data_IF_517174525364
#
_entry.id   IF_517174525364
#
_cell.length_a   1.000
_cell.length_b   1.000
_cell.length_c   1.000
_cell.angle_alpha   90.00
_cell.angle_beta   90.00
_cell.angle_gamma   90.00
#
_symmetry.space_group_name_H-M   'P 1'
#
loop_
_entity.id
_entity.type
_entity.pdbx_description
1 polymer ?
#
# COMPACT_ATOMS: atom_id res chain seq x y z
N UNK A 1 14.45 11.67 -28.64
CA UNK A 1 14.23 12.61 -29.69
C UNK A 1 12.28 12.94 -30.02
N UNK A 2 12.19 11.37 -30.93
CA UNK A 2 10.31 11.47 -31.20
C UNK A 2 9.60 12.29 -30.00
N UNK A 3 9.31 12.06 -28.70
CA UNK A 3 8.78 12.72 -27.60
C UNK A 3 9.08 13.83 -27.50
N UNK A 4 10.01 14.81 -27.88
CA UNK A 4 10.49 16.07 -27.52
C UNK A 4 9.65 16.68 -29.12
N UNK A 5 9.76 16.09 -30.24
CA UNK A 5 9.39 16.86 -31.29
C UNK A 5 8.49 17.28 -31.43
N UNK A 6 7.17 16.31 -30.50
CA UNK A 6 5.65 16.28 -31.05
C UNK A 6 5.16 17.04 -29.67
N UNK A 7 5.66 17.62 -28.93
CA UNK A 7 5.50 18.44 -27.72
C UNK A 7 5.50 20.18 -28.14
N UNK A 8 6.14 20.18 -29.47
CA UNK A 8 6.56 21.79 -30.06
C UNK A 8 5.91 21.82 -31.67
N UNK A 9 4.72 21.82 -31.67
CA UNK A 9 3.99 21.51 -33.00
C UNK A 9 5.11 22.44 -33.92
N UNK A 10 5.33 23.57 -34.24
CA UNK A 10 5.98 24.63 -34.87
C UNK A 10 6.99 23.74 -35.47
N UNK A 11 8.05 23.03 -34.74
CA UNK A 11 8.75 22.48 -34.93
C UNK A 11 8.84 21.36 -35.94
N UNK A 12 7.71 20.32 -35.68
CA UNK A 12 7.22 19.58 -36.23
C UNK A 12 6.78 19.68 -37.75
N UNK A 13 6.10 20.98 -37.69
CA UNK A 13 5.83 21.67 -38.91
C UNK A 13 6.89 21.83 -40.06
N UNK A 14 7.69 22.59 -39.34
CA UNK A 14 9.11 22.76 -39.83
C UNK A 14 10.04 21.44 -40.44
N UNK A 15 10.25 20.63 -39.40
CA UNK A 15 10.41 19.13 -39.65
C UNK A 15 9.37 18.48 -41.26
N UNK A 16 8.62 18.47 -41.68
CA UNK A 16 7.26 18.35 -42.23
C UNK A 16 7.84 19.01 -43.72
N UNK A 17 8.13 20.38 -43.58
CA UNK A 17 8.32 20.99 -45.15
C UNK A 17 9.81 21.05 -45.34
N UNK A 18 10.51 20.90 -44.77
CA UNK A 18 12.36 20.49 -44.80
C UNK A 18 12.51 18.94 -46.03
N UNK A 19 11.90 18.14 -44.55
CA UNK A 19 11.50 17.00 -45.51
C UNK A 19 11.14 16.64 -46.63
N UNK A 20 9.93 17.38 -47.12
CA UNK A 20 8.93 17.09 -48.24
C UNK A 20 9.97 18.22 -49.56
N UNK A 21 10.18 19.13 -48.66
CA UNK A 21 11.38 19.86 -50.22
C UNK A 21 12.25 19.42 -50.50
N UNK A 22 12.93 18.13 -49.00
CA UNK A 22 13.87 17.21 -49.47
C UNK A 22 13.76 16.21 -50.26
N UNK A 23 12.81 15.73 -50.39
CA UNK A 23 12.65 14.35 -51.03
C UNK A 23 12.15 14.99 -52.75
N UNK A 24 11.66 15.98 -52.65
CA UNK A 24 10.94 16.60 -54.24
C UNK A 24 12.54 17.00 -54.81
N UNK A 25 13.51 17.98 -54.20
CA UNK A 25 15.02 18.11 -54.50
C UNK A 25 15.68 16.68 -54.99
N UNK A 26 15.51 15.82 -54.18
CA UNK A 26 16.07 14.39 -54.33
C UNK A 26 15.53 13.81 -55.48
N UNK A 27 14.03 13.85 -55.74
CA UNK A 27 13.52 13.43 -56.79
C UNK A 27 13.50 14.07 -58.10
N UNK A 28 14.28 15.21 -58.15
CA UNK A 28 14.41 16.16 -59.19
C UNK A 28 15.36 15.88 -59.67
N UNK A 29 16.60 15.72 -58.79
CA UNK A 29 18.07 15.19 -58.94
C UNK A 29 18.20 13.83 -59.72
N UNK A 30 17.07 12.59 -59.87
CA UNK A 30 17.45 11.52 -59.89
C UNK A 30 16.43 11.93 -61.34
N UNK A 31 15.92 12.49 -61.50
CA UNK A 31 15.50 12.61 -63.33
C UNK A 31 14.88 11.15 -63.43
N UNK A 32 15.59 10.75 -64.93
CA UNK A 32 14.63 9.87 -65.67
C UNK A 32 15.40 8.42 -65.19
N UNK A 33 16.72 8.68 -64.23
CA UNK A 33 17.39 7.06 -63.88
C UNK A 33 16.60 6.77 -63.12
N UNK A 34 15.19 6.55 -62.40
CA UNK A 34 14.87 6.23 -61.68
C UNK A 34 13.18 5.34 -62.86
N UNK A 35 12.90 3.87 -62.82
CA UNK A 35 12.18 3.67 -64.32
C UNK A 35 10.71 4.22 -64.29
N UNK A 36 10.04 4.42 -65.54
CA UNK A 36 8.74 4.90 -65.63
C UNK A 36 7.41 4.18 -64.63
N UNK A 37 7.17 4.87 -63.47
CA UNK A 37 5.89 4.23 -62.89
C UNK A 37 6.33 4.65 -61.40
N UNK A 38 7.46 5.36 -61.09
CA UNK A 38 7.53 5.58 -60.10
C UNK A 38 8.19 6.79 -58.93
N UNK A 39 7.02 7.94 -59.55
CA UNK A 39 7.21 9.30 -59.49
C UNK A 39 7.01 9.40 -57.39
N UNK A 40 6.50 8.82 -56.95
CA UNK A 40 6.37 8.98 -55.44
C UNK A 40 7.31 8.12 -54.50
N UNK A 41 8.26 7.83 -55.11
CA UNK A 41 9.04 6.70 -54.15
C UNK A 41 9.87 7.70 -52.91
N UNK A 42 10.52 8.92 -53.42
CA UNK A 42 11.43 9.62 -53.11
C UNK A 42 10.43 10.54 -51.90
N UNK A 43 9.06 10.19 -51.59
CA UNK A 43 8.25 10.94 -50.89
C UNK A 43 8.01 10.63 -49.43
N UNK A 44 7.83 8.86 -49.32
CA UNK A 44 7.23 8.06 -48.55
C UNK A 44 7.75 7.88 -47.20
N UNK A 45 9.43 8.18 -47.50
CA UNK A 45 10.60 8.23 -46.43
C UNK A 45 10.49 9.39 -45.46
N UNK A 46 9.89 10.30 -46.29
CA UNK A 46 9.89 11.62 -45.52
C UNK A 46 8.63 11.67 -45.03
N UNK A 47 7.34 11.12 -45.84
CA UNK A 47 5.87 10.87 -45.16
C UNK A 47 6.51 10.55 -43.30
N UNK A 48 6.77 8.92 -43.88
CA UNK A 48 6.81 8.04 -42.29
C UNK A 48 7.86 8.76 -41.63
N UNK A 49 8.90 9.23 -41.43
CA UNK A 49 10.04 9.93 -40.49
C UNK A 49 8.90 10.86 -40.18
N UNK A 50 8.67 11.94 -40.50
CA UNK A 50 7.57 13.03 -40.02
C UNK A 50 6.52 12.28 -39.28
N UNK A 51 5.81 11.55 -39.67
CA UNK A 51 4.66 11.20 -38.69
C UNK A 51 4.74 10.53 -37.61
N UNK A 52 6.49 9.86 -37.76
CA UNK A 52 6.84 9.01 -36.67
C UNK A 52 7.72 9.82 -35.79
N UNK A 53 8.58 10.79 -36.03
CA UNK A 53 8.59 11.80 -35.19
C UNK A 53 8.07 13.13 -34.42
N UNK A 54 7.18 13.59 -35.04
CA UNK A 54 6.66 14.72 -34.87
C UNK A 54 4.82 14.23 -34.63
N UNK A 55 4.87 13.17 -35.33
CA UNK A 55 3.18 12.76 -34.88
C UNK A 55 2.13 13.25 -36.12
N UNK A 56 0.98 12.66 -36.03
CA UNK A 56 0.16 12.83 -37.51
C UNK A 56 -0.27 13.85 -38.07
N UNK A 57 -0.24 15.68 -37.55
CA UNK A 57 -0.58 16.52 -37.63
C UNK A 57 0.85 17.02 -38.43
N UNK A 58 1.57 17.22 -38.00
CA UNK A 58 3.03 17.26 -39.35
C UNK A 58 3.17 16.24 -40.14
N UNK A 59 2.58 14.92 -40.31
CA UNK A 59 2.98 13.94 -40.94
C UNK A 59 2.12 14.02 -42.03
N UNK A 60 0.43 14.72 -41.83
CA UNK A 60 -0.27 14.41 -42.48
C UNK A 60 0.22 15.85 -43.40
N UNK A 61 0.70 17.07 -43.02
CA UNK A 61 0.47 18.54 -43.49
C UNK A 61 2.52 17.65 -44.66
N UNK A 62 2.95 16.82 -44.21
CA UNK A 62 4.18 16.20 -45.09
C UNK A 62 3.46 15.39 -46.84
N UNK A 63 2.50 15.15 -46.00
CA UNK A 63 1.87 14.22 -46.85
C UNK A 63 0.80 15.17 -48.23
N UNK A 64 0.05 15.94 -47.73
CA UNK A 64 -0.14 17.29 -48.48
C UNK A 64 0.73 18.36 -49.48
N UNK A 65 1.90 18.29 -49.05
CA UNK A 65 2.59 18.99 -49.33
C UNK A 65 3.86 17.94 -50.61
N UNK A 66 3.77 16.65 -50.19
CA UNK A 66 3.49 15.53 -51.21
C UNK A 66 2.73 14.95 -52.37
N UNK A 67 2.13 15.71 -51.95
CA UNK A 67 0.85 15.63 -52.79
C UNK A 67 0.46 16.90 -54.16
N UNK A 68 0.41 17.55 -53.33
CA UNK A 68 0.87 19.24 -54.69
C UNK A 68 1.97 18.95 -54.90
N UNK A 69 3.51 18.64 -54.91
CA UNK A 69 4.70 18.52 -55.38
C UNK A 69 4.56 17.23 -56.60
N UNK A 70 3.87 16.25 -56.45
CA UNK A 70 3.62 15.81 -57.12
C UNK A 70 2.84 15.74 -58.56
N UNK A 71 2.00 16.65 -57.83
CA UNK A 71 0.72 16.86 -58.63
C UNK A 71 1.51 17.68 -59.84
N UNK A 72 1.89 19.02 -59.44
CA UNK A 72 2.93 19.87 -59.94
C UNK A 72 4.44 19.59 -60.81
N UNK A 73 4.80 18.73 -60.67
CA UNK A 73 6.37 18.54 -61.04
C UNK A 73 6.51 17.31 -61.45
N UNK A 74 5.69 16.56 -60.93
CA UNK A 74 5.98 14.98 -61.69
C UNK A 74 4.69 14.20 -62.55
N UNK A 75 3.51 14.40 -62.47
CA UNK A 75 2.73 13.91 -63.49
C UNK A 75 2.73 15.04 -64.97
N UNK A 76 2.55 13.86 -66.16
CA UNK A 76 2.46 14.56 -67.35
C UNK A 76 1.13 15.22 -67.85
N UNK A 77 0.96 16.17 -68.22
CA UNK A 77 2.28 17.30 -68.52
C UNK A 77 2.45 18.02 -67.23
N UNK A 78 4.15 17.81 -67.48
CA UNK A 78 4.69 18.67 -65.90
C UNK A 78 4.24 20.21 -66.02
N UNK A 79 4.53 20.91 -64.60
CA UNK A 79 4.28 22.40 -64.52
C UNK A 79 2.80 23.02 -65.23
N UNK A 80 1.86 21.61 -65.45
CA UNK A 80 0.41 21.90 -65.42
C UNK A 80 -0.66 21.19 -64.86
N UNK A 81 -1.80 21.85 -64.21
CA UNK A 81 -2.65 21.55 -63.34
C UNK A 81 -3.48 20.20 -64.21
N UNK A 82 -3.11 19.43 -64.68
CA UNK A 82 -3.99 18.44 -65.92
C UNK A 82 -4.37 17.33 -64.53
N UNK A 83 -5.40 17.30 -65.24
CA UNK A 83 -6.22 15.83 -64.09
C UNK A 83 -6.67 14.69 -65.25
N UNK A 84 -5.86 13.95 -65.36
CA UNK A 84 -6.33 12.95 -66.38
C UNK A 84 -6.59 12.06 -65.37
N UNK A 85 -7.47 11.15 -66.43
CA UNK A 85 -7.74 9.31 -65.52
C UNK A 85 -7.04 8.90 -64.31
N UNK A 86 -5.30 8.76 -65.65
CA UNK A 86 -4.04 8.07 -65.02
C UNK A 86 -3.54 8.89 -63.51
N UNK A 87 -3.71 10.53 -63.92
CA UNK A 87 -3.05 10.97 -62.68
C UNK A 87 -3.93 11.18 -61.54
N UNK A 88 -5.47 11.27 -61.83
CA UNK A 88 -6.38 11.35 -60.91
C UNK A 88 -6.19 9.79 -59.85
N UNK A 89 -5.84 8.62 -60.81
CA UNK A 89 -5.87 7.48 -60.15
C UNK A 89 -4.51 7.53 -59.09
N UNK A 90 -3.72 7.60 -60.20
CA UNK A 90 -1.93 7.59 -58.98
C UNK A 90 -1.90 8.78 -57.76
N UNK A 91 -2.98 10.13 -57.98
CA UNK A 91 -2.88 11.08 -56.93
C UNK A 91 -3.72 10.06 -55.47
N UNK A 92 -4.73 9.39 -56.39
CA UNK A 92 -5.65 8.66 -55.42
C UNK A 92 -4.58 7.18 -54.06
N UNK A 93 -4.19 6.73 -55.49
CA UNK A 93 -3.30 5.31 -54.47
C UNK A 93 -2.24 6.09 -53.53
N UNK A 94 -1.17 7.26 -53.83
CA UNK A 94 -0.96 7.83 -52.89
C UNK A 94 -1.21 8.66 -51.76
N UNK A 95 -2.35 9.37 -52.05
CA UNK A 95 -3.35 9.77 -50.81
C UNK A 95 -3.77 8.36 -49.98
N UNK A 96 -4.00 7.68 -50.47
CA UNK A 96 -4.43 6.37 -50.08
C UNK A 96 -3.53 5.53 -48.95
N UNK A 97 -2.36 5.25 -49.51
CA UNK A 97 -1.09 4.51 -49.00
C UNK A 97 -0.49 5.52 -48.18
N UNK A 98 -0.58 6.76 -48.19
CA UNK A 98 -0.01 7.95 -46.96
C UNK A 98 -0.95 8.07 -45.85
N UNK A 99 -2.28 7.95 -46.15
CA UNK A 99 -3.16 7.92 -45.16
C UNK A 99 -3.12 7.08 -44.49
N UNK A 100 -3.05 5.72 -44.71
CA UNK A 100 -3.42 4.11 -44.38
C UNK A 100 -1.62 4.19 -43.30
N UNK A 101 -0.50 4.41 -43.41
CA UNK A 101 1.05 4.67 -43.12
C UNK A 101 0.70 5.88 -42.03
N UNK A 102 0.04 6.95 -42.08
CA UNK A 102 0.01 7.82 -40.88
C UNK A 102 -1.00 7.04 -39.92
N UNK A 103 -2.02 6.68 -40.24
CA UNK A 103 -3.05 6.11 -38.92
C UNK A 103 -2.29 4.24 -38.86
N UNK A 104 -1.64 3.51 -39.48
CA UNK A 104 -0.51 2.77 -38.77
C UNK A 104 0.53 3.42 -37.54
N UNK A 105 1.02 4.44 -38.16
CA UNK A 105 2.21 5.21 -37.16
C UNK A 105 1.16 6.01 -36.18
N UNK A 106 0.12 6.15 -35.93
CA UNK A 106 -0.78 7.05 -35.14
C UNK A 106 -1.40 5.85 -34.43
N UNK A 107 -1.39 4.91 -34.26
CA UNK A 107 -2.69 3.85 -33.57
C UNK A 107 -1.02 2.55 -33.06
N UNK A 108 0.17 3.06 -33.97
CA UNK A 108 0.97 2.40 -32.89
C UNK A 108 1.64 3.74 -31.33
N UNK A 109 1.85 4.67 -31.47
CA UNK A 109 2.09 5.44 -30.68
C UNK A 109 1.19 5.64 -29.51
N UNK A 110 -0.42 5.10 -30.18
CA UNK A 110 -1.04 5.14 -28.67
C UNK A 110 -1.14 4.04 -27.89
N UNK A 111 -0.64 2.67 -28.91
CA UNK A 111 -0.46 1.51 -28.54
C UNK A 111 0.65 1.24 -27.52
N UNK A 112 1.67 1.98 -27.99
CA UNK A 112 3.12 1.81 -26.65
C UNK A 112 2.65 2.96 -25.84
N UNK A 113 1.86 4.37 -25.71
CA UNK A 113 1.93 5.21 -24.75
C UNK A 113 1.16 4.45 -23.79
N UNK A 114 -0.25 3.86 -24.21
CA UNK A 114 -1.00 2.94 -23.67
C UNK A 114 -0.34 1.98 -22.50
N UNK A 115 0.66 1.28 -23.15
CA UNK A 115 1.48 0.42 -22.61
C UNK A 115 2.37 0.58 -21.32
N UNK A 116 2.91 2.22 -21.78
CA UNK A 116 3.83 2.75 -20.68
C UNK A 116 3.14 3.01 -19.58
N UNK A 117 2.34 3.45 -20.10
CA UNK A 117 0.86 3.99 -18.55
C UNK A 117 0.61 2.82 -18.01
N UNK A 118 0.25 1.66 -18.45
CA UNK A 118 -0.25 0.29 -17.93
C UNK A 118 1.20 -0.11 -16.97
N UNK A 119 2.41 -0.06 -17.50
CA UNK A 119 3.57 -0.70 -17.23
C UNK A 119 3.86 0.42 -15.68
N UNK A 120 3.41 1.47 -16.06
CA UNK A 120 4.02 2.54 -15.06
C UNK A 120 3.32 1.79 -13.35
N UNK A 121 2.01 2.01 -13.76
CA UNK A 121 0.88 1.56 -12.85
C UNK A 121 0.77 -0.04 -12.35
N UNK A 122 1.37 -0.32 -13.02
CA UNK A 122 1.40 -2.11 -12.67
C UNK A 122 2.88 -1.47 -11.64
N UNK A 123 3.98 -1.02 -11.93
CA UNK A 123 4.85 -1.19 -11.32
C UNK A 123 4.55 -0.51 -9.45
N UNK A 124 4.06 1.00 -10.02
CA UNK A 124 3.53 1.51 -8.76
C UNK A 124 2.86 0.66 -7.80
N UNK A 125 1.83 -0.34 -8.12
CA UNK A 125 0.88 -1.33 -7.75
C UNK A 125 1.76 -2.42 -6.82
N UNK A 126 2.81 -3.04 -7.88
CA UNK A 126 4.00 -4.41 -7.02
C UNK A 126 4.54 -3.26 -6.16
N UNK A 127 5.23 -2.06 -5.81
CA UNK A 127 6.32 -1.07 -5.13
C UNK A 127 4.95 -1.31 -3.68
N UNK A 128 4.10 -0.88 -4.09
CA UNK A 128 2.88 -0.58 -2.63
C UNK A 128 2.82 -2.19 -2.31
N UNK A 129 2.55 -3.19 -2.96
CA UNK A 129 2.54 -4.36 -2.43
C UNK A 129 3.28 -4.92 -1.46
N UNK A 130 4.74 -4.73 -2.10
CA UNK A 130 6.21 -5.15 -1.55
C UNK A 130 6.14 -4.20 -0.17
N UNK A 131 6.13 -3.18 -0.46
CA UNK A 131 6.30 -2.05 1.09
C UNK A 131 5.19 -2.55 2.08
N UNK A 132 4.14 -2.99 1.58
CA UNK A 132 2.86 -3.84 2.74
C UNK A 132 3.14 -4.83 3.45
N UNK A 133 3.96 -5.56 2.67
CA UNK A 133 3.94 -7.16 2.77
C UNK A 133 5.48 -7.00 3.72
N UNK A 134 6.48 -6.21 3.54
CA UNK A 134 7.88 -5.81 4.16
C UNK A 134 7.18 -5.27 5.43
N UNK A 135 6.38 -4.32 5.68
CA UNK A 135 6.02 -4.05 6.90
C UNK A 135 5.11 -5.47 7.77
N UNK A 136 3.95 -6.20 6.88
CA UNK A 136 3.69 -7.10 7.65
C UNK A 136 4.45 -8.20 8.46
N UNK A 137 5.93 -8.43 7.57
CA UNK A 137 6.94 -9.28 7.88
C UNK A 137 7.45 -8.86 8.89
N UNK A 138 7.63 -7.60 9.08
CA UNK A 138 8.63 -7.01 10.43
C UNK A 138 7.52 -6.77 11.58
N UNK A 139 6.22 -6.50 10.99
CA UNK A 139 5.08 -7.04 12.68
C UNK A 139 4.90 -8.26 12.98
N UNK A 140 5.33 -9.12 11.95
CA UNK A 140 5.19 -10.63 12.22
C UNK A 140 6.11 -11.04 13.21
N UNK A 141 7.34 -10.60 12.63
CA UNK A 141 8.86 -10.72 13.38
C UNK A 141 9.00 -10.40 14.62
N UNK A 142 8.45 -8.93 14.59
CA UNK A 142 8.08 -8.55 16.29
C UNK A 142 7.37 -9.36 17.21
N UNK A 143 5.99 -10.15 17.38
CA UNK A 143 5.23 -11.06 17.40
C UNK A 143 5.64 -11.94 17.88
N UNK A 144 7.07 -12.16 16.76
CA UNK A 144 7.41 -14.02 17.34
C UNK A 144 8.55 -13.79 18.20
N UNK A 145 9.40 -12.02 18.35
CA UNK A 145 10.10 -12.02 19.40
C UNK A 145 9.67 -11.81 20.61
N UNK A 146 9.09 -11.46 20.69
CA UNK A 146 7.85 -11.12 21.80
C UNK A 146 7.31 -13.07 22.29
N UNK A 147 7.13 -13.25 21.69
CA UNK A 147 6.88 -14.86 22.02
C UNK A 147 7.89 -15.36 22.48
N UNK A 148 8.77 -15.53 21.67
CA UNK A 148 10.30 -16.11 22.07
C UNK A 148 10.81 -15.52 23.39
N UNK A 149 11.23 -14.23 23.52
CA UNK A 149 10.55 -13.54 24.85
C UNK A 149 10.26 -14.42 26.17
N UNK A 150 8.76 -14.23 25.97
CA UNK A 150 8.21 -15.27 27.47
C UNK A 150 8.30 -15.87 27.62
N UNK A 151 8.81 -17.40 26.35
CA UNK A 151 8.86 -18.41 26.79
C UNK A 151 10.50 -19.02 27.33
N UNK A 152 11.31 -17.55 27.44
CA UNK A 152 12.07 -17.84 27.89
C UNK A 152 12.05 -17.04 29.26
N UNK A 153 11.44 -16.11 29.69
CA UNK A 153 11.01 -16.23 30.76
C UNK A 153 10.78 -17.39 32.07
N UNK A 154 9.02 -18.35 30.77
CA UNK A 154 8.84 -19.10 31.39
C UNK A 154 10.02 -20.49 31.88
N UNK A 155 10.81 -20.21 31.08
CA UNK A 155 12.39 -21.49 30.89
C UNK A 155 13.17 -20.84 32.16
N UNK A 156 12.91 -19.67 32.51
CA UNK A 156 14.29 -19.56 33.90
C UNK A 156 12.81 -19.66 34.90
N UNK A 157 11.75 -19.56 34.98
CA UNK A 157 10.68 -20.52 36.14
C UNK A 157 10.93 -21.95 36.77
N UNK A 158 10.68 -22.56 35.44
CA UNK A 158 11.02 -24.09 35.27
C UNK A 158 12.11 -24.15 35.86
N UNK A 159 13.06 -23.39 35.60
CA UNK A 159 14.14 -23.60 36.38
C UNK A 159 14.55 -23.69 37.51
N UNK A 160 13.77 -22.60 38.44
CA UNK A 160 13.18 -22.37 39.37
C UNK A 160 12.68 -23.30 40.35
N UNK A 161 11.70 -23.85 39.77
CA UNK A 161 10.90 -25.18 40.40
C UNK A 161 10.46 -25.62 39.34
N UNK A 162 11.47 -27.00 39.36
CA UNK A 162 11.03 -27.77 38.18
C UNK A 162 9.35 -28.94 38.23
N UNK A 163 8.87 -28.47 39.37
CA UNK A 163 7.95 -29.35 39.92
C UNK A 163 6.48 -28.40 38.90
N UNK A 164 6.60 -27.03 38.99
CA UNK A 164 5.67 -26.68 38.02
C UNK A 164 5.86 -26.06 36.53
N UNK A 165 6.47 -27.20 36.32
CA UNK A 165 6.99 -27.62 34.92
C UNK A 165 5.34 -27.79 34.10
N UNK A 166 4.50 -28.56 34.78
CA UNK A 166 2.92 -28.75 34.12
C UNK A 166 2.19 -27.45 33.73
N UNK A 167 1.90 -26.73 34.84
CA UNK A 167 1.53 -25.48 34.79
C UNK A 167 1.98 -24.53 34.36
N UNK A 168 3.24 -24.05 34.66
CA UNK A 168 3.71 -23.12 33.54
C UNK A 168 3.70 -23.36 32.04
N UNK A 169 3.84 -24.74 31.62
CA UNK A 169 3.70 -24.72 29.99
C UNK A 169 2.02 -24.70 30.00
N UNK A 170 1.06 -24.92 30.51
CA UNK A 170 -0.04 -24.80 29.69
C UNK A 170 -0.46 -23.21 30.25
N UNK A 171 0.13 -22.74 31.34
CA UNK A 171 -0.30 -21.01 31.06
C UNK A 171 0.83 -20.74 29.73
N UNK A 172 1.69 -20.99 29.38
CA UNK A 172 2.27 -20.63 28.09
C UNK A 172 1.39 -20.83 27.03
N UNK A 173 1.03 -21.91 27.03
CA UNK A 173 -0.14 -22.46 25.55
C UNK A 173 -1.39 -21.23 25.96
N UNK A 174 -2.19 -21.10 26.75
CA UNK A 174 -3.07 -20.35 27.12
C UNK A 174 -2.75 -19.11 26.61
N UNK A 175 -1.43 -18.59 26.94
CA UNK A 175 -1.27 -17.05 26.33
C UNK A 175 -0.68 -17.18 24.95
N UNK A 176 -0.35 -17.88 24.09
CA UNK A 176 -0.20 -17.77 22.55
C UNK A 176 -1.14 -18.23 22.34
N UNK A 177 -2.51 -18.95 22.41
CA UNK A 177 -3.45 -18.99 21.74
C UNK A 177 -4.49 -17.64 22.39
N UNK A 178 -4.35 -17.10 23.21
CA UNK A 178 -5.01 -16.03 23.41
C UNK A 178 -4.34 -14.46 22.31
N UNK A 179 -2.84 -14.89 21.82
CA UNK A 179 -2.50 -13.65 21.02
C UNK A 179 -3.05 -14.22 19.44
N UNK A 180 -2.75 -15.74 19.44
CA UNK A 180 -3.75 -15.48 18.03
C UNK A 180 -4.37 -15.18 17.75
N UNK A 181 -5.96 -15.29 18.84
CA UNK A 181 -7.20 -14.99 18.66
C UNK A 181 -6.93 -13.53 18.55
N UNK A 182 -5.84 -12.86 19.64
CA UNK A 182 -6.07 -11.19 19.32
C UNK A 182 -5.59 -11.12 17.93
N UNK A 183 -4.50 -11.40 17.28
CA UNK A 183 -3.99 -11.50 16.28
C UNK A 183 -4.99 -11.76 15.19
N UNK A 184 -5.81 -12.74 14.73
CA UNK A 184 -6.74 -12.71 14.17
C UNK A 184 -8.22 -11.79 14.19
N UNK A 185 -8.55 -11.22 15.15
CA UNK A 185 -9.66 -10.28 15.32
C UNK A 185 -9.11 -8.78 14.76
N UNK A 186 -7.58 -8.56 15.47
CA UNK A 186 -6.87 -6.90 14.26
C UNK A 186 -7.14 -7.01 12.63
N UNK A 187 -6.79 -8.34 12.42
CA UNK A 187 -6.23 -8.58 10.98
C UNK A 187 -7.89 -9.36 10.48
N UNK A 188 -8.91 -8.86 11.02
CA UNK A 188 -9.88 -9.60 9.93
C UNK A 188 -10.81 -8.01 9.29
N UNK A 189 -10.92 -8.34 8.25
CA UNK A 189 -11.07 -6.97 7.55
C UNK A 189 -13.25 -6.43 7.88
N UNK A 190 -13.50 -7.55 8.46
CA UNK A 190 -14.86 -7.45 8.55
C UNK A 190 -14.91 -6.33 10.75
N UNK A 191 -13.29 -6.46 11.22
CA UNK A 191 -13.97 -6.12 12.12
C UNK A 191 -12.55 -4.83 12.43
N UNK A 192 -12.17 -4.06 11.83
CA UNK A 192 -11.15 -3.35 11.27
C UNK A 192 -11.60 -1.78 11.88
N UNK A 193 -12.97 -1.72 11.39
CA UNK A 193 -13.48 -0.46 11.75
C UNK A 193 -14.10 -0.59 13.64
N UNK A 194 -13.77 -1.26 14.21
CA UNK A 194 -14.50 -1.44 15.48
C UNK A 194 -13.52 -0.23 16.33
N UNK A 195 -15.08 0.41 17.05
CA UNK A 195 -14.14 1.29 18.12
C UNK A 195 -12.87 1.00 19.10
N UNK A 196 -11.85 1.00 19.81
CA UNK A 196 -10.95 0.35 20.25
C UNK A 196 -12.01 -0.50 21.52
N UNK A 197 -12.71 0.71 22.08
CA UNK A 197 -13.47 0.08 22.88
C UNK A 197 -14.43 -1.52 23.41
N UNK A 198 -14.94 -1.52 21.79
CA UNK A 198 -15.63 -2.50 22.03
C UNK A 198 -14.76 -3.53 20.91
N UNK A 199 -13.44 -3.56 20.55
CA UNK A 199 -12.41 -4.39 21.29
C UNK A 199 -12.04 -5.09 21.98
N UNK A 200 -11.63 -4.10 22.91
CA UNK A 200 -11.29 -4.14 24.18
C UNK A 200 -12.16 -5.26 24.96
N UNK A 201 -13.33 -4.80 25.28
CA UNK A 201 -14.68 -5.52 25.35
C UNK A 201 -14.60 -6.35 25.30
N UNK A 202 -14.18 -7.19 23.84
CA UNK A 202 -14.99 -8.30 23.44
C UNK A 202 -13.66 -9.33 23.26
N UNK A 203 -12.54 -8.81 23.54
CA UNK A 203 -11.16 -9.12 23.98
C UNK A 203 -11.53 -9.74 25.25
N UNK A 204 -12.03 -8.83 26.38
CA UNK A 204 -11.97 -9.30 27.89
C UNK A 204 -12.96 -10.28 27.79
N UNK A 205 -14.21 -10.33 27.23
CA UNK A 205 -15.66 -11.20 27.56
C UNK A 205 -14.93 -12.45 27.51
N UNK A 206 -14.16 -12.76 26.00
CA UNK A 206 -13.43 -13.83 25.63
C UNK A 206 -12.77 -14.41 26.34
N UNK A 207 -11.90 -14.19 27.02
CA UNK A 207 -11.00 -14.14 27.48
C UNK A 207 -11.51 -14.68 29.36
N UNK A 208 -12.49 -14.16 29.78
CA UNK A 208 -13.30 -14.68 31.30
C UNK A 208 -13.65 -15.37 31.02
N UNK A 209 -14.56 -15.64 29.80
CA UNK A 209 -15.03 -17.02 29.42
C UNK A 209 -14.71 -18.33 29.17
N UNK A 210 -12.92 -17.78 28.66
CA UNK A 210 -12.33 -18.96 28.76
C UNK A 210 -11.70 -19.81 29.40
N UNK A 211 -11.79 -18.79 30.78
CA UNK A 211 -10.89 -19.07 32.55
C UNK A 211 -12.03 -19.51 32.89
N UNK A 212 -13.34 -19.63 32.72
CA UNK A 212 -14.83 -20.28 33.31
C UNK A 212 -15.08 -18.99 34.58
N UNK A 213 -14.75 -17.86 34.54
CA UNK A 213 -15.01 -16.44 35.32
C UNK A 213 -16.44 -15.81 34.96
N UNK A 214 -17.32 -16.65 34.08
CA UNK A 214 -18.70 -15.83 34.17
C UNK A 214 -18.86 -14.94 35.04
N UNK A 215 -19.16 -15.17 36.45
CA UNK A 215 -19.87 -14.30 37.37
C UNK A 215 -19.19 -12.95 37.80
N UNK A 216 -17.42 -12.62 36.72
CA UNK A 216 -17.12 -11.88 36.50
C UNK A 216 -17.65 -10.54 35.55
N UNK A 217 -18.44 -9.79 35.56
CA UNK A 217 -18.30 -8.63 34.56
C UNK A 217 -17.55 -7.58 34.17
N UNK A 218 -17.37 -7.58 32.67
CA UNK A 218 -15.85 -6.31 32.22
C UNK A 218 -16.88 -5.24 32.20
N UNK A 219 -16.60 -3.77 32.08
CA UNK A 219 -17.06 -3.03 31.51
C UNK A 219 -16.08 -1.69 31.08
N UNK A 220 -16.21 -1.45 29.86
CA UNK A 220 -15.26 -1.01 29.17
C UNK A 220 -15.53 0.32 28.79
N UNK A 221 -15.78 1.65 29.11
CA UNK A 221 -15.16 2.73 28.96
C UNK A 221 -14.32 4.01 28.57
N UNK A 222 -14.15 3.73 27.40
CA UNK A 222 -12.59 4.60 26.98
C UNK A 222 -13.01 5.37 25.96
N UNK A 223 -13.48 6.25 26.30
CA UNK A 223 -14.11 7.84 24.85
C UNK A 223 -12.85 8.50 24.69
N UNK A 224 -12.80 8.45 23.54
CA UNK A 224 -11.85 9.07 22.92
C UNK A 224 -10.25 8.31 22.90
N UNK A 225 -9.93 7.18 23.98
CA UNK A 225 -8.51 6.28 23.77
C UNK A 225 -8.09 6.62 22.38
N UNK A 226 -6.97 7.29 22.28
CA UNK A 226 -6.52 6.83 20.62
C UNK A 226 -5.66 5.91 20.75
N UNK A 227 -4.99 5.34 19.97
CA UNK A 227 -4.34 4.42 20.10
C UNK A 227 -3.61 3.87 18.47
N UNK A 228 -2.56 4.10 17.87
CA UNK A 228 -2.06 3.58 16.01
C UNK A 228 -2.55 2.10 16.05
N UNK A 229 -2.99 1.39 14.90
CA UNK A 229 -3.13 0.15 14.82
C UNK A 229 -2.29 -1.01 14.88
N UNK A 230 -1.02 -0.28 14.86
CA UNK A 230 0.23 -0.94 15.14
C UNK A 230 0.61 -1.27 16.68
N UNK A 231 -0.30 -0.38 17.75
CA UNK A 231 -0.13 -0.61 18.60
C UNK A 231 -1.27 -0.97 19.55
N UNK A 232 -2.64 -1.54 18.69
CA UNK A 232 -3.66 -2.04 19.30
C UNK A 232 -3.26 -3.83 19.79
N UNK A 233 -2.26 -4.50 19.28
CA UNK A 233 -1.72 -5.73 19.52
C UNK A 233 -1.14 -5.51 21.03
N UNK A 234 -0.13 -4.98 21.15
CA UNK A 234 0.39 -4.65 22.84
C UNK A 234 -0.57 -3.92 23.53
N UNK A 235 -1.25 -3.47 23.62
CA UNK A 235 -2.38 -2.74 23.83
C UNK A 235 -3.36 -4.09 24.85
N UNK A 236 -3.93 -4.45 23.67
CA UNK A 236 -4.57 -5.47 24.02
C UNK A 236 -4.04 -6.82 24.69
N UNK A 237 -3.12 -7.14 24.42
CA UNK A 237 -2.09 -7.92 25.16
C UNK A 237 -1.44 -7.77 26.62
N UNK A 238 -1.65 -6.51 27.00
CA UNK A 238 -1.34 -5.46 28.43
C UNK A 238 -2.32 -5.56 29.09
N UNK A 239 -3.86 -5.36 28.40
CA UNK A 239 -5.34 -5.28 29.05
C UNK A 239 -5.36 -7.10 29.23
N UNK A 240 -5.23 -7.80 28.41
CA UNK A 240 -5.16 -9.56 28.42
C UNK A 240 -4.49 -9.46 29.94
N UNK A 241 -3.58 -9.47 30.22
CA UNK A 241 -2.71 -9.77 31.45
C UNK A 241 -3.07 -9.62 32.42
N UNK A 242 -3.43 -7.87 32.71
CA UNK A 242 -3.83 -7.76 33.56
C UNK A 242 -5.26 -8.06 33.90
N UNK A 243 -6.32 -8.59 33.02
CA UNK A 243 -7.44 -9.52 33.25
C UNK A 243 -7.44 -10.92 34.11
N UNK A 244 -6.18 -11.47 33.54
CA UNK A 244 -5.84 -12.54 33.71
C UNK A 244 -5.10 -12.39 35.16
N UNK A 245 -4.34 -11.84 35.54
CA UNK A 245 -4.42 -11.36 37.24
C UNK A 245 -5.30 -11.24 37.71
N UNK A 246 -6.39 -10.19 37.60
CA UNK A 246 -7.35 -9.57 38.45
C UNK A 246 -8.37 -11.44 38.48
N UNK A 247 -8.21 -12.17 37.80
CA UNK A 247 -9.05 -13.46 37.39
C UNK A 247 -8.60 -14.54 38.71
N UNK A 248 -6.81 -14.77 38.37
CA UNK A 248 -6.33 -15.03 39.24
C UNK A 248 -6.19 -15.23 40.79
N UNK A 249 -6.12 -13.60 41.11
CA UNK A 249 -5.52 -13.03 42.76
C UNK A 249 -6.72 -12.74 42.43
N UNK A 250 -7.19 -11.38 42.32
CA UNK A 250 -8.28 -10.33 42.56
C UNK A 250 -9.37 -11.17 43.07
N UNK A 251 -10.44 -12.42 42.27
CA UNK A 251 -11.34 -13.12 42.10
C UNK A 251 -10.95 -14.42 42.82
N UNK A 252 -9.75 -14.87 43.41
CA UNK A 252 -9.79 -15.98 43.89
C UNK A 252 -11.03 -16.72 44.82
N UNK A 253 -11.52 -17.67 44.70
CA UNK A 253 -12.53 -17.78 45.82
C UNK A 253 -13.18 -17.01 45.57
N UNK A 254 -13.82 -16.05 45.14
CA UNK A 254 -15.06 -15.00 44.90
C UNK A 254 -16.32 -15.86 43.96
N UNK A 255 -17.27 -15.84 43.47
CA UNK A 255 -18.39 -16.42 42.74
C UNK A 255 -18.69 -15.13 41.82
N UNK A 256 -18.14 -13.80 42.22
CA UNK A 256 -18.67 -12.44 41.18
C UNK A 256 -17.42 -11.48 41.56
N UNK A 257 -17.72 -10.77 40.58
CA UNK A 257 -16.47 -9.25 40.47
C UNK A 257 -17.04 -8.50 39.45
N UNK A 258 -16.55 -7.08 39.68
CA UNK A 258 -16.51 -6.01 38.40
C UNK A 258 -15.44 -5.59 38.05
N UNK A 259 -14.30 -5.34 36.61
CA UNK A 259 -13.55 -4.61 36.30
C UNK A 259 -13.98 -3.42 35.10
N UNK A 260 -13.20 -2.66 35.62
CA UNK A 260 -14.01 -1.22 35.11
C UNK A 260 -12.82 -1.03 34.28
N UNK A 261 -12.71 -0.62 32.96
CA UNK A 261 -11.63 -0.28 32.23
C UNK A 261 -11.86 1.06 31.81
N UNK A 262 -11.53 2.06 31.98
CA UNK A 262 -11.78 3.42 32.12
C UNK A 262 -10.75 4.25 30.68
N UNK A 263 -10.56 5.18 30.26
CA UNK A 263 -9.25 6.03 29.79
C UNK A 263 -9.82 7.53 30.09
N UNK A 264 -8.45 8.48 30.61
CA UNK A 264 -8.52 9.58 31.10
C UNK A 264 -7.56 10.53 30.44
N UNK A 265 -7.64 11.52 29.90
CA UNK A 265 -6.59 12.43 29.97
C UNK A 265 -5.76 12.39 30.71
N UNK A 266 -4.37 12.40 30.49
CA UNK A 266 -3.73 12.31 31.67
C UNK A 266 -2.32 13.22 31.06
N UNK A 267 -1.80 14.97 31.30
CA UNK A 267 -1.08 15.71 30.68
C UNK A 267 -1.09 16.39 29.03
N UNK A 268 -0.56 15.85 28.13
CA UNK A 268 -0.55 16.10 26.71
C UNK A 268 -1.00 14.32 26.00
N UNK A 269 -0.91 13.43 26.98
CA UNK A 269 -1.17 12.31 26.91
C UNK A 269 -2.56 11.38 27.15
N UNK A 270 -2.74 10.40 27.30
CA UNK A 270 -3.86 9.70 28.11
C UNK A 270 -3.30 8.49 28.93
N UNK A 271 -4.74 8.10 30.13
CA UNK A 271 -4.18 6.92 30.65
C UNK A 271 -5.08 5.85 30.34
N UNK A 272 -5.05 4.74 30.33
CA UNK A 272 -6.11 3.49 30.60
C UNK A 272 -5.94 3.41 32.05
N UNK A 273 -7.03 3.27 32.82
CA UNK A 273 -7.02 2.92 34.02
C UNK A 273 -7.70 1.46 34.42
N UNK A 274 -7.24 0.51 34.72
CA UNK A 274 -7.88 -0.92 34.94
C UNK A 274 -7.93 -1.08 36.15
N UNK A 275 -9.72 -1.37 36.63
CA UNK A 275 -9.63 -0.93 38.02
C UNK A 275 -10.58 -3.12 38.29
N UNK A 276 -9.94 -3.55 39.30
CA UNK A 276 -11.23 -4.20 39.53
C UNK A 276 -11.55 -4.52 41.30
N UNK A 277 -12.24 -4.82 41.38
CA UNK A 277 -13.39 -4.44 42.98
C UNK A 277 -12.54 -6.21 43.62
N UNK A 278 -11.62 -6.96 43.43
CA UNK A 278 -11.20 -7.91 43.93
C UNK A 278 -10.86 -7.92 45.24
N UNK A 279 -9.82 -8.20 45.84
CA UNK A 279 -9.22 -8.96 47.55
C UNK A 279 -8.15 -7.83 47.36
N UNK A 280 -7.07 -7.19 46.06
CA UNK A 280 -6.54 -6.14 46.35
C UNK A 280 -4.83 -6.36 46.49
N UNK A 281 -3.95 -5.75 46.18
CA UNK A 281 -2.69 -5.73 46.14
C UNK A 281 -2.39 -6.27 47.65
N UNK A 282 -2.12 -7.36 48.07
CA UNK A 282 -1.39 -7.63 49.70
C UNK A 282 -0.27 -6.86 49.98
N UNK A 283 0.53 -6.75 48.71
CA UNK A 283 1.67 -5.94 49.24
C UNK A 283 2.21 -5.12 47.34
N UNK A 284 2.63 -4.48 47.55
CA UNK A 284 2.91 -3.53 46.08
C UNK A 284 4.17 -4.28 45.97
N UNK A 285 3.84 -4.68 44.94
CA UNK A 285 5.19 -5.47 44.06
C UNK A 285 6.56 -4.85 44.03
N UNK A 286 7.47 -5.71 45.31
CA UNK A 286 8.91 -5.23 45.46
C UNK A 286 9.24 -4.96 44.12
N UNK A 287 9.86 -3.67 43.80
CA UNK A 287 10.58 -3.12 42.31
C UNK A 287 11.34 -4.08 41.83
N UNK A 288 12.56 -4.88 43.06
CA UNK A 288 13.22 -6.02 42.52
C UNK A 288 13.02 -7.03 42.06
N UNK A 289 11.67 -7.47 42.01
CA UNK A 289 11.77 -8.91 41.62
C UNK A 289 10.02 -9.10 41.76
N UNK A 290 9.25 -8.33 40.74
CA UNK A 290 7.83 -8.72 39.91
C UNK A 290 7.72 -10.04 39.59
N UNK A 291 6.38 -10.58 40.00
CA UNK A 291 5.88 -12.09 39.28
C UNK A 291 6.00 -11.59 37.37
N UNK A 292 6.37 -12.66 37.14
CA UNK A 292 6.18 -13.28 35.38
C UNK A 292 4.83 -11.51 34.56
N UNK A 293 3.33 -11.98 35.48
CA UNK A 293 2.65 -11.23 34.43
C UNK A 293 2.76 -9.93 34.43
N UNK A 294 3.54 -9.19 36.11
CA UNK A 294 3.73 -7.74 35.51
C UNK A 294 4.91 -7.30 35.07
N UNK A 295 5.88 -8.29 35.01
CA UNK A 295 6.82 -7.83 33.82
C UNK A 295 6.97 -7.97 32.30
N UNK A 296 5.79 -8.75 32.08
CA UNK A 296 4.92 -8.84 30.55
C UNK A 296 4.02 -7.22 30.67
N UNK A 297 3.52 -6.67 31.44
CA UNK A 297 2.62 -5.81 31.83
C UNK A 297 3.55 -4.46 31.55
N UNK A 298 4.98 -4.55 31.98
CA UNK A 298 6.15 -3.37 31.75
C UNK A 298 6.33 -3.23 30.50
N UNK A 299 6.49 -4.56 30.70
CA UNK A 299 7.22 -4.57 28.87
C UNK A 299 6.31 -4.36 27.69
N UNK A 300 5.15 -4.34 27.87
CA UNK A 300 3.90 -4.23 26.84
C UNK A 300 3.94 -2.70 26.64
N UNK A 301 3.65 -2.12 28.39
CA UNK A 301 3.84 -0.26 28.27
C UNK A 301 4.77 0.06 27.96
N UNK A 302 6.02 -0.18 28.06
CA UNK A 302 7.07 0.56 27.19
C UNK A 302 6.99 0.45 25.84
N UNK A 303 6.63 -0.75 25.60
CA UNK A 303 6.25 -0.64 23.90
C UNK A 303 5.60 0.09 23.00
N UNK A 304 4.66 0.42 24.10
CA UNK A 304 3.67 1.52 23.79
C UNK A 304 3.96 2.87 23.83
N UNK A 305 5.11 3.04 24.49
CA UNK A 305 6.48 4.34 24.70
C UNK A 305 5.44 4.96 26.11
N UNK A 306 4.75 3.78 26.91
CA UNK A 306 4.26 4.57 28.42
C UNK A 306 4.92 4.34 29.44
N UNK A 307 4.20 4.04 30.67
CA UNK A 307 4.48 3.59 31.92
C UNK A 307 3.66 2.98 32.64
N UNK A 308 3.68 2.02 33.64
CA UNK A 308 2.57 1.56 34.22
C UNK A 308 2.94 1.66 35.87
N UNK A 309 1.83 1.91 36.63
CA UNK A 309 1.82 1.89 37.71
C UNK A 309 0.57 1.26 38.65
N UNK A 310 0.80 0.73 39.86
CA UNK A 310 0.09 -0.01 40.49
C UNK A 310 -0.67 0.44 41.89
N UNK A 311 -1.60 0.64 41.72
CA UNK A 311 -2.45 0.72 43.42
C UNK A 311 -3.30 0.03 44.11
N UNK A 312 -3.80 -0.13 45.73
CA UNK A 312 -4.72 -0.88 45.41
C UNK A 312 -5.79 0.32 46.80
N UNK A 313 -6.96 -0.16 46.07
CA UNK A 313 -7.81 0.84 46.13
C UNK A 313 -9.33 -0.05 46.65
N UNK A 314 -9.57 -0.94 47.27
CA UNK A 314 -11.28 -1.69 47.36
C UNK A 314 -11.02 -2.31 46.42
N UNK A 315 -9.83 -3.10 45.96
CA UNK A 315 -9.63 -3.69 44.62
C UNK A 315 -7.89 -3.81 44.40
N UNK A 316 -7.42 -3.93 43.16
CA UNK A 316 -6.30 -3.30 42.28
C UNK A 316 -6.82 -2.31 41.24
N UNK A 317 -6.20 -1.55 41.18
CA UNK A 317 -5.72 -0.55 40.32
C UNK A 317 -4.71 -0.28 39.63
N UNK A 318 -4.62 -0.52 38.19
CA UNK A 318 -3.37 -0.62 37.11
C UNK A 318 -3.88 0.57 36.39
N UNK A 319 -2.89 1.46 36.53
CA UNK A 319 -2.89 2.59 35.57
C UNK A 319 -1.59 2.68 34.20
N UNK A 320 -1.93 2.59 33.01
CA UNK A 320 -1.26 2.56 31.99
C UNK A 320 -1.02 3.87 31.65
N UNK A 321 -0.02 4.83 31.53
CA UNK A 321 0.26 6.01 30.83
C UNK A 321 0.68 5.57 29.70
N UNK A 322 0.58 6.69 28.77
CA UNK A 322 0.60 6.46 27.21
C UNK A 322 0.68 8.22 26.48
N UNK A 323 1.71 7.68 25.69
CA UNK A 323 1.95 9.11 25.05
C UNK A 323 0.95 9.39 24.23
N UNK A 324 1.10 11.45 23.90
CA UNK A 324 0.28 12.01 23.03
C UNK A 324 0.70 11.31 22.20
N UNK A 325 -0.62 11.33 20.80
CA UNK A 325 -0.47 10.54 19.20
C UNK A 325 -0.01 12.02 18.55
#
# INVERSE_FOLDING_TARGET
MAGWLRGRPALGHALAVGLAAWALAARLAVGDALPPGFPFLTFFPAILITGYVAGFRPGLLALLLALASVWYFLLTPPRQLALSPGNAMALGFFLIVGLVDLVIIEAMHRAVDKLRIERRRNRDLYEQQRTLFQELQHRVANNLAFIAGLLRLQKRRIAADPAATPVVFDEAVARIDTMGRIHRRLYDPGEADAAIGAHLEAVCTELLSAMGADGVAVRVEVPGLKVPLDRLLPLSLLVAEIITNSVKHGFAGRADGEIRITSEADGDGQALVIRDDGTGLVALPDAASPGLGMRIVQGLAAQLGGSVSWSSDAGTVTRVTLPAI
#
